data_IF_301935232467
#
_entry.id   IF_301935232467
#
_cell.length_a   1.000
_cell.length_b   1.000
_cell.length_c   1.000
_cell.angle_alpha   90.00
_cell.angle_beta   90.00
_cell.angle_gamma   90.00
#
_symmetry.space_group_name_H-M   'P 1'
#
loop_
_entity.id
_entity.type
_entity.pdbx_description
1 polymer ?
#
# COMPACT_ATOMS: atom_id res chain seq x y z
N UNK A 1 -18.56 48.12 20.84
CA UNK A 1 -17.82 47.22 20.89
C UNK A 1 -17.87 46.26 19.23
N UNK A 2 -16.61 47.28 18.35
CA UNK A 2 -16.94 46.48 17.10
C UNK A 2 -15.66 45.38 16.50
N UNK A 3 -15.63 43.99 16.03
CA UNK A 3 -14.52 42.98 16.09
C UNK A 3 -14.55 43.66 14.44
N UNK A 4 -13.30 44.16 14.47
CA UNK A 4 -12.96 44.00 12.84
C UNK A 4 -12.41 42.40 12.81
N UNK A 5 -13.14 42.31 11.67
CA UNK A 5 -12.86 40.95 11.14
C UNK A 5 -11.50 41.06 10.56
N UNK A 6 -10.86 39.50 10.47
CA UNK A 6 -9.29 39.62 9.51
C UNK A 6 -9.49 38.83 8.73
N UNK A 7 -9.27 39.99 7.64
CA UNK A 7 -9.40 39.95 6.51
C UNK A 7 -8.24 39.07 5.72
N UNK A 8 -8.11 38.04 5.92
CA UNK A 8 -6.73 37.19 5.27
C UNK A 8 -6.64 37.72 3.90
N UNK A 9 -5.41 37.99 3.31
CA UNK A 9 -5.54 38.67 1.47
C UNK A 9 -5.52 37.55 1.22
N UNK A 10 -5.97 36.62 0.05
CA UNK A 10 -5.25 35.84 -0.88
C UNK A 10 -3.72 35.50 -0.79
N UNK A 11 -3.50 34.63 -0.29
CA UNK A 11 -1.97 34.29 -1.06
C UNK A 11 -1.92 33.97 -1.99
N UNK A 12 -0.65 35.02 -2.41
CA UNK A 12 -0.52 35.43 -3.90
C UNK A 12 0.37 33.91 -4.00
N UNK A 13 -0.30 32.51 -4.58
CA UNK A 13 0.93 31.82 -5.06
C UNK A 13 1.82 32.38 -5.88
N UNK A 14 2.36 33.57 -6.37
CA UNK A 14 3.32 33.66 -7.10
C UNK A 14 4.86 32.79 -6.82
N UNK A 15 4.92 32.13 -7.93
CA UNK A 15 6.38 31.70 -8.38
C UNK A 15 7.41 31.58 -7.78
N UNK A 16 7.11 29.70 -7.08
CA UNK A 16 8.71 29.31 -6.38
C UNK A 16 8.33 27.92 -7.52
N UNK A 17 8.64 27.93 -8.68
CA UNK A 17 9.32 26.87 -9.06
C UNK A 17 10.32 26.62 -8.80
N UNK A 18 11.05 25.29 -8.61
CA UNK A 18 12.52 24.97 -7.85
C UNK A 18 13.10 25.12 -9.44
N UNK A 19 14.07 25.92 -9.42
CA UNK A 19 14.46 25.73 -10.96
C UNK A 19 15.54 24.61 -11.37
N UNK A 20 15.26 24.05 -12.51
CA UNK A 20 15.83 22.76 -13.57
C UNK A 20 16.94 22.30 -12.60
N UNK A 21 17.47 21.06 -12.30
CA UNK A 21 18.91 21.06 -11.64
C UNK A 21 19.71 20.90 -12.84
N UNK A 22 20.98 21.12 -12.78
CA UNK A 22 22.10 20.57 -13.58
C UNK A 22 22.34 19.23 -13.56
N UNK A 23 22.04 18.58 -15.16
CA UNK A 23 21.74 17.04 -14.87
C UNK A 23 23.02 16.31 -15.52
N UNK A 24 23.75 15.19 -14.85
CA UNK A 24 25.02 14.98 -15.71
C UNK A 24 24.35 13.95 -16.52
N UNK A 25 25.57 13.83 -17.71
CA UNK A 25 25.34 13.07 -18.92
C UNK A 25 24.31 11.67 -18.69
N UNK A 26 24.47 11.00 -17.20
CA UNK A 26 24.28 9.88 -17.55
C UNK A 26 22.33 9.96 -16.74
N UNK A 27 22.18 11.25 -16.10
CA UNK A 27 20.88 11.67 -15.59
C UNK A 27 19.96 12.12 -16.65
N UNK A 28 20.71 12.67 -17.48
CA UNK A 28 20.21 13.53 -19.13
C UNK A 28 19.95 12.54 -20.16
N UNK A 29 20.88 11.07 -20.17
CA UNK A 29 20.47 10.25 -21.11
C UNK A 29 18.85 9.21 -20.27
N UNK A 30 18.51 9.43 -18.75
CA UNK A 30 17.18 8.92 -18.81
C UNK A 30 16.37 9.89 -18.94
N UNK A 31 16.37 11.71 -18.82
CA UNK A 31 15.42 12.50 -19.36
C UNK A 31 15.13 12.11 -20.35
N UNK A 32 16.04 12.16 -21.57
CA UNK A 32 16.03 12.28 -22.70
C UNK A 32 15.22 10.70 -23.46
N UNK A 33 15.39 9.56 -22.57
CA UNK A 33 14.46 8.17 -22.71
C UNK A 33 13.08 8.81 -24.24
N UNK A 34 12.39 8.00 -24.90
CA UNK A 34 11.71 8.61 -25.32
C UNK A 34 10.66 7.65 -24.61
N UNK A 35 8.99 8.44 -24.56
CA UNK A 35 7.88 8.05 -24.38
C UNK A 35 7.45 6.54 -24.80
N UNK A 36 6.86 5.53 -24.00
CA UNK A 36 6.53 4.20 -24.08
C UNK A 36 8.07 3.33 -24.07
N UNK A 37 8.81 3.58 -23.67
CA UNK A 37 10.40 2.90 -23.36
C UNK A 37 10.19 3.02 -21.96
N UNK A 38 10.74 1.09 -21.46
CA UNK A 38 10.79 1.04 -20.24
C UNK A 38 12.69 0.77 -19.61
N UNK A 39 13.05 1.41 -18.82
CA UNK A 39 14.26 1.28 -18.21
C UNK A 39 14.66 0.93 -17.17
N UNK A 40 15.48 0.45 -16.55
CA UNK A 40 16.29 0.01 -15.47
C UNK A 40 16.82 0.99 -15.09
N UNK A 41 17.00 1.75 -13.91
CA UNK A 41 18.08 2.77 -13.68
C UNK A 41 18.60 2.46 -12.57
N UNK A 42 19.98 1.82 -12.38
CA UNK A 42 20.62 1.19 -11.75
C UNK A 42 21.69 2.90 -11.05
N UNK A 43 22.04 3.10 -10.07
CA UNK A 43 22.99 4.11 -9.84
C UNK A 43 23.82 3.71 -7.62
N UNK A 44 24.76 3.84 -7.41
CA UNK A 44 24.86 4.20 -5.93
C UNK A 44 24.04 5.01 -5.15
N UNK A 45 24.58 4.52 -3.43
CA UNK A 45 23.42 5.73 -2.75
C UNK A 45 24.13 7.04 -3.11
N UNK A 46 23.26 8.11 -3.30
CA UNK A 46 23.94 9.27 -3.56
C UNK A 46 23.59 9.69 -4.88
N UNK A 47 23.83 9.27 -6.01
CA UNK A 47 23.95 9.65 -7.25
C UNK A 47 22.55 10.00 -8.30
N UNK A 48 21.93 10.75 -7.28
CA UNK A 48 20.71 11.72 -7.83
C UNK A 48 19.51 11.16 -8.54
N UNK A 49 19.27 9.71 -8.29
CA UNK A 49 18.22 8.95 -8.57
C UNK A 49 16.92 9.59 -8.78
N UNK A 50 16.57 10.43 -6.99
CA UNK A 50 15.14 10.89 -7.12
C UNK A 50 15.44 12.16 -7.93
N UNK A 51 16.52 12.69 -8.24
CA UNK A 51 16.33 14.15 -8.87
C UNK A 51 16.46 14.14 -10.26
N UNK A 52 17.31 12.60 -10.51
CA UNK A 52 16.43 12.51 -12.07
C UNK A 52 15.14 12.17 -12.30
N UNK A 53 14.43 11.45 -11.21
CA UNK A 53 12.64 11.18 -12.02
C UNK A 53 12.24 12.68 -11.57
N UNK A 54 12.48 13.19 -10.69
CA UNK A 54 11.94 14.52 -10.51
C UNK A 54 11.80 15.33 -12.07
N UNK A 55 13.36 15.68 -12.50
CA UNK A 55 13.20 16.78 -13.75
C UNK A 55 12.70 15.58 -14.90
N UNK A 56 12.79 14.17 -15.24
CA UNK A 56 11.77 13.01 -15.65
C UNK A 56 10.15 13.60 -15.88
N UNK A 57 9.90 13.73 -14.83
CA UNK A 57 8.54 14.11 -14.43
C UNK A 57 8.19 15.39 -15.09
N UNK A 58 9.09 16.49 -14.53
CA UNK A 58 9.14 17.46 -15.32
C UNK A 58 9.70 17.75 -16.77
N UNK A 59 10.29 17.16 -17.11
CA UNK A 59 10.31 17.26 -19.02
C UNK A 59 9.37 16.53 -19.27
N UNK A 60 8.37 15.81 -19.01
CA UNK A 60 7.16 14.89 -19.59
C UNK A 60 6.14 15.64 -19.42
N UNK A 61 6.12 16.67 -18.34
CA UNK A 61 4.74 17.35 -18.54
C UNK A 61 5.24 18.62 -19.33
N UNK A 62 5.78 19.13 -18.65
CA UNK A 62 6.09 20.70 -18.93
C UNK A 62 7.02 21.25 -20.66
N UNK A 63 7.77 20.04 -20.96
CA UNK A 63 8.23 20.77 -22.03
C UNK A 63 7.82 19.70 -23.16
N UNK A 64 7.38 18.24 -22.84
CA UNK A 64 6.70 17.64 -23.66
C UNK A 64 5.19 17.56 -23.59
N UNK A 65 4.47 17.80 -22.92
CA UNK A 65 3.30 18.32 -22.90
C UNK A 65 2.33 17.20 -22.14
N UNK A 66 2.85 16.08 -21.90
CA UNK A 66 2.15 14.83 -21.06
C UNK A 66 0.50 15.39 -19.66
N UNK A 67 -0.31 15.04 -20.35
CA UNK A 67 -1.72 15.35 -18.85
C UNK A 67 -0.72 14.89 -17.65
N UNK A 68 -0.46 15.54 -16.33
CA UNK A 68 0.00 15.23 -15.36
C UNK A 68 -0.97 14.01 -14.28
N UNK A 69 -2.43 13.92 -15.13
CA UNK A 69 -3.39 12.67 -14.81
C UNK A 69 -2.55 11.96 -15.55
N UNK A 70 -1.72 11.89 -16.68
CA UNK A 70 -1.04 10.75 -17.07
C UNK A 70 0.37 10.20 -16.67
N UNK A 71 0.81 10.88 -15.68
CA UNK A 71 1.85 10.52 -14.87
C UNK A 71 1.50 9.72 -13.29
N UNK A 72 2.07 8.56 -12.87
CA UNK A 72 2.32 8.24 -11.79
C UNK A 72 3.51 7.83 -11.24
N UNK A 73 4.21 8.45 -10.22
CA UNK A 73 5.14 7.96 -9.47
C UNK A 73 5.16 7.31 -7.88
N UNK A 74 5.69 5.63 -8.14
CA UNK A 74 5.18 4.99 -6.88
C UNK A 74 6.85 5.18 -6.19
N UNK A 75 6.30 5.45 -4.75
CA UNK A 75 7.55 5.42 -3.96
C UNK A 75 7.53 4.45 -2.58
N UNK A 76 8.36 3.64 -2.35
CA UNK A 76 8.27 2.97 -1.36
C UNK A 76 7.67 2.61 0.27
N UNK A 77 7.93 4.14 0.89
CA UNK A 77 7.01 4.41 1.73
C UNK A 77 6.25 5.49 1.30
N UNK A 78 5.13 5.77 2.77
CA UNK A 78 4.37 7.11 2.77
C UNK A 78 5.34 8.89 3.09
N UNK A 79 6.30 8.06 3.90
CA UNK A 79 7.08 9.47 3.96
C UNK A 79 7.83 9.69 2.89
N UNK A 80 8.73 8.49 1.70
CA UNK A 80 8.96 9.08 0.55
C UNK A 80 8.36 9.56 -0.33
N UNK A 81 6.52 8.79 -0.55
CA UNK A 81 5.51 9.48 -1.40
C UNK A 81 5.27 10.74 -1.00
N UNK A 82 5.30 11.19 -0.01
CA UNK A 82 4.76 12.73 0.54
C UNK A 82 6.02 13.32 0.18
N UNK A 83 7.11 13.54 0.70
CA UNK A 83 8.28 14.04 0.11
C UNK A 83 8.42 14.44 -1.26
N UNK A 84 8.41 13.04 -1.96
CA UNK A 84 8.35 13.68 -3.59
C UNK A 84 6.98 14.11 -4.28
N UNK A 85 6.17 14.31 -3.61
CA UNK A 85 4.93 14.71 -3.76
C UNK A 85 5.09 16.46 -3.50
N UNK A 86 5.48 16.49 -2.62
CA UNK A 86 5.60 17.83 -2.56
C UNK A 86 6.94 18.75 -3.47
N UNK A 87 8.18 17.89 -3.36
CA UNK A 87 9.18 18.52 -4.50
C UNK A 87 8.63 18.31 -6.12
N UNK A 88 7.66 17.57 -6.42
CA UNK A 88 7.10 17.25 -7.24
C UNK A 88 6.11 18.84 -7.71
N UNK A 89 5.49 18.71 -7.06
CA UNK A 89 4.51 20.06 -7.19
C UNK A 89 4.83 20.67 -7.57
N UNK A 90 6.58 21.54 -6.49
CA UNK A 90 7.08 22.76 -6.76
C UNK A 90 7.75 22.43 -8.20
N UNK A 91 8.78 21.56 -8.38
CA UNK A 91 9.47 21.54 -9.39
C UNK A 91 8.31 21.89 -10.94
N UNK A 92 6.88 21.11 -10.76
CA UNK A 92 6.20 21.14 -11.93
C UNK A 92 5.11 22.40 -12.80
N UNK A 93 4.59 22.68 -11.08
CA UNK A 93 3.88 24.13 -10.84
C UNK A 93 3.05 24.38 -11.60
N UNK A 94 2.04 23.09 -11.77
CA UNK A 94 0.95 23.12 -12.93
C UNK A 94 -0.15 22.17 -11.86
N UNK A 95 -1.41 22.53 -11.96
CA UNK A 95 -2.48 22.39 -11.09
C UNK A 95 -2.64 21.02 -11.68
N UNK A 96 -3.03 20.01 -10.92
CA UNK A 96 -2.82 18.08 -10.80
C UNK A 96 -4.35 17.67 -10.42
N UNK A 97 -5.02 17.01 -10.85
CA UNK A 97 -5.96 15.82 -10.42
C UNK A 97 -6.11 15.46 -8.80
N UNK A 98 -4.60 15.48 -8.52
CA UNK A 98 -4.08 14.49 -7.12
C UNK A 98 -2.74 14.28 -7.12
N UNK A 99 -1.81 13.52 -6.23
CA UNK A 99 -0.42 13.70 -5.74
C UNK A 99 0.25 12.81 -7.23
N UNK A 100 1.30 13.66 -7.75
CA UNK A 100 1.83 12.93 -8.71
C UNK A 100 3.10 11.65 -8.08
N UNK A 101 2.73 11.69 -6.75
CA UNK A 101 3.50 10.37 -5.92
C UNK A 101 2.95 9.75 -4.91
N UNK A 102 2.55 8.44 -4.79
CA UNK A 102 2.31 7.46 -3.67
C UNK A 102 2.70 6.42 -3.69
N UNK A 103 2.19 5.67 -2.78
CA UNK A 103 2.29 4.42 -2.53
C UNK A 103 1.51 3.52 -3.36
N UNK A 104 2.15 2.39 -3.62
CA UNK A 104 1.59 1.31 -4.50
C UNK A 104 0.02 0.98 -3.53
N UNK A 105 0.07 0.64 -2.48
CA UNK A 105 -1.23 0.54 -1.49
C UNK A 105 -2.41 1.93 -1.67
N UNK A 106 -1.73 2.86 -2.02
CA UNK A 106 -2.88 4.35 -2.31
C UNK A 106 -3.35 4.21 -3.26
N UNK A 107 -2.48 3.31 -4.48
CA UNK A 107 -3.20 3.47 -6.08
C UNK A 107 -3.89 2.36 -5.99
N UNK A 108 -3.57 1.08 -5.43
CA UNK A 108 -4.49 0.11 -5.33
C UNK A 108 -5.84 0.03 -4.99
N UNK A 109 -5.42 1.02 -3.70
CA UNK A 109 -6.88 1.46 -2.36
C UNK A 109 -7.70 2.29 -3.94
N UNK A 110 -7.21 3.16 -4.88
CA UNK A 110 -8.32 3.67 -5.91
C UNK A 110 -8.15 3.12 -7.05
N UNK A 111 -7.62 2.08 -7.30
CA UNK A 111 -8.41 1.15 -8.68
C UNK A 111 -9.39 0.25 -8.12
N UNK A 112 -9.47 -0.13 -6.55
CA UNK A 112 -10.63 -1.18 -6.43
C UNK A 112 -12.01 0.15 -5.96
N UNK A 113 -11.61 1.00 -4.77
CA UNK A 113 -12.79 2.24 -5.30
C UNK A 113 -13.37 2.72 -6.03
N UNK A 114 -12.90 2.80 -7.07
CA UNK A 114 -13.25 3.29 -8.70
C UNK A 114 -14.24 2.53 -9.21
N UNK A 115 -13.50 1.08 -9.02
CA UNK A 115 -14.11 -0.22 -9.77
C UNK A 115 -15.79 -0.23 -8.65
N UNK A 116 -15.68 -0.34 -7.15
CA UNK A 116 -16.54 -0.66 -6.55
C UNK A 116 -18.00 0.88 -6.80
N UNK A 117 -17.15 1.78 -7.23
CA UNK A 117 -18.45 2.92 -7.73
C UNK A 117 -18.73 2.97 -8.92
N UNK A 118 -18.28 2.19 -9.59
CA UNK A 118 -18.67 1.81 -11.23
C UNK A 118 -19.42 0.26 -10.68
N UNK A 119 -19.44 -0.55 -10.14
CA UNK A 119 -20.44 -2.11 -9.50
C UNK A 119 -21.55 -1.55 -8.68
N UNK A 120 -21.51 -0.15 -8.26
CA UNK A 120 -22.47 0.16 -6.87
C UNK A 120 -22.22 -0.53 -5.50
N UNK A 121 -21.43 -0.84 -5.52
CA UNK A 121 -20.77 -1.65 -4.28
C UNK A 121 -20.02 -0.93 -3.58
N UNK A 122 -19.82 -1.40 -2.24
CA UNK A 122 -18.98 -0.48 -1.34
C UNK A 122 -17.68 -0.49 -1.60
N UNK A 123 -16.91 0.87 -1.28
CA UNK A 123 -15.54 0.75 -1.48
C UNK A 123 -14.97 0.41 -0.68
N UNK A 124 -13.63 -0.82 -0.98
CA UNK A 124 -12.92 -1.37 0.48
C UNK A 124 -12.77 -0.43 1.54
N UNK A 125 -12.80 -0.92 2.75
CA UNK A 125 -11.85 -0.19 3.93
C UNK A 125 -10.51 -0.89 4.35
N UNK A 126 -9.81 -0.12 4.79
CA UNK A 126 -8.35 -0.93 4.80
C UNK A 126 -8.61 -1.33 6.27
N UNK A 127 -8.43 -2.47 6.56
CA UNK A 127 -8.08 -2.91 8.14
C UNK A 127 -6.63 -2.13 8.56
N UNK A 128 -7.20 -1.43 9.59
CA UNK A 128 -5.78 -1.00 10.59
C UNK A 128 -4.82 -2.04 11.04
N UNK A 129 -3.87 -1.87 11.11
CA UNK A 129 -3.18 -2.90 12.62
C UNK A 129 -3.54 -3.66 13.46
N UNK A 130 -4.24 -1.73 13.96
CA UNK A 130 -4.46 -2.28 15.06
C UNK A 130 -6.33 -3.27 15.22
N UNK A 131 -7.15 -2.81 14.57
CA UNK A 131 -7.93 -3.40 14.11
C UNK A 131 -8.23 -5.08 13.92
N UNK A 132 -7.04 -5.70 13.41
CA UNK A 132 -6.42 -6.57 13.05
C UNK A 132 -5.74 -7.37 14.36
N UNK A 133 -5.21 -6.68 15.26
CA UNK A 133 -4.68 -7.70 16.23
C UNK A 133 -5.70 -7.62 17.51
N UNK A 134 -6.68 -6.74 17.40
CA UNK A 134 -8.22 -6.72 18.00
C UNK A 134 -9.08 -8.10 17.24
N UNK A 135 -9.49 -8.00 16.44
CA UNK A 135 -9.99 -9.45 15.68
C UNK A 135 -8.96 -10.89 16.05
N UNK A 136 -7.44 -10.53 15.72
CA UNK A 136 -6.99 -12.13 16.59
C UNK A 136 -6.97 -12.06 17.68
N UNK A 137 -6.91 -11.36 18.81
CA UNK A 137 -7.16 -11.21 20.25
C UNK A 137 -8.35 -11.82 20.53
N UNK A 138 -9.46 -11.51 20.06
CA UNK A 138 -11.20 -11.96 20.28
C UNK A 138 -11.65 -13.19 19.97
N UNK A 139 -10.87 -13.50 18.90
CA UNK A 139 -10.55 -15.25 18.28
C UNK A 139 -9.73 -15.73 19.00
N UNK A 140 -8.96 -15.67 19.54
CA UNK A 140 -7.78 -16.55 20.46
C UNK A 140 -8.47 -16.22 21.86
N UNK A 141 -8.94 -15.31 22.31
CA UNK A 141 -10.09 -15.72 23.29
C UNK A 141 -11.21 -16.61 23.42
N UNK A 142 -12.29 -16.36 22.02
CA UNK A 142 -12.86 -17.10 21.98
C UNK A 142 -13.37 -18.44 21.69
N UNK A 143 -11.87 -18.83 21.42
CA UNK A 143 -11.11 -19.99 21.49
C UNK A 143 -11.01 -20.66 22.81
N UNK A 144 -10.68 -20.06 23.57
CA UNK A 144 -10.37 -20.62 25.02
C UNK A 144 -11.29 -20.89 25.81
N UNK A 145 -12.19 -19.14 26.05
CA UNK A 145 -13.59 -19.77 26.55
C UNK A 145 -14.54 -21.19 26.54
N UNK A 146 -14.52 -20.95 24.68
CA UNK A 146 -15.48 -22.29 24.35
C UNK A 146 -14.97 -23.35 24.16
N UNK A 147 -13.06 -23.99 24.53
CA UNK A 147 -12.55 -24.98 24.11
C UNK A 147 -12.66 -25.30 22.82
N UNK A 148 -12.82 -24.38 21.69
CA UNK A 148 -12.60 -24.53 20.28
C UNK A 148 -11.68 -24.13 19.73
N UNK A 149 -11.32 -23.73 18.18
CA UNK A 149 -10.22 -23.72 17.66
C UNK A 149 -9.07 -24.66 17.00
N UNK A 150 -8.18 -24.25 16.56
CA UNK A 150 -6.67 -24.82 16.31
C UNK A 150 -6.23 -26.10 16.89
N UNK A 151 -6.43 -26.36 16.51
CA UNK A 151 -5.28 -27.96 17.35
C UNK A 151 -3.83 -27.07 17.62
N UNK A 152 -3.34 -26.21 18.26
CA UNK A 152 -2.20 -25.83 18.76
C UNK A 152 -1.70 -27.06 19.30
N UNK A 153 -0.15 -27.08 18.55
CA UNK A 153 1.23 -27.86 19.48
C UNK A 153 1.11 -27.23 20.91
N UNK A 154 1.72 -28.26 21.75
CA UNK A 154 2.16 -28.07 23.35
C UNK A 154 3.11 -26.87 23.62
N UNK A 155 4.00 -26.47 22.44
CA UNK A 155 4.68 -25.37 22.81
C UNK A 155 3.83 -23.78 22.96
N UNK A 156 2.64 -23.76 22.21
CA UNK A 156 2.04 -22.87 21.89
C UNK A 156 0.31 -22.87 22.48
N UNK A 157 0.67 -23.40 23.67
CA UNK A 157 -0.42 -23.66 24.87
C UNK A 157 -1.34 -22.33 24.95
N UNK A 158 -2.12 -22.11 25.71
CA UNK A 158 -3.08 -20.93 26.21
C UNK A 158 -1.83 -19.59 26.56
N UNK A 159 -1.36 -19.71 27.57
CA UNK A 159 -0.51 -18.64 28.36
C UNK A 159 0.10 -18.41 27.20
N UNK A 160 1.07 -18.78 26.05
CA UNK A 160 1.69 -18.54 25.20
C UNK A 160 0.86 -17.48 24.28
N UNK A 161 -0.18 -18.10 23.70
CA UNK A 161 -1.62 -17.68 22.81
C UNK A 161 -2.19 -16.27 23.45
N UNK A 162 -2.09 -16.02 24.73
CA UNK A 162 -2.70 -14.86 25.56
C UNK A 162 -1.91 -13.41 25.19
N UNK A 163 -0.18 -13.88 24.90
CA UNK A 163 0.96 -13.04 24.77
C UNK A 163 0.98 -12.03 23.54
N UNK A 164 0.79 -11.07 23.45
CA UNK A 164 0.72 -9.66 22.07
C UNK A 164 1.91 -10.07 21.09
N UNK A 165 2.90 -10.60 21.54
CA UNK A 165 4.65 -10.88 20.95
C UNK A 165 3.52 -12.33 20.47
N UNK A 166 3.07 -13.30 20.57
CA UNK A 166 1.97 -14.34 19.77
C UNK A 166 1.19 -13.60 18.59
N UNK A 167 0.59 -12.94 19.04
CA UNK A 167 -0.41 -12.81 18.10
C UNK A 167 0.23 -11.48 17.09
N UNK A 168 1.60 -10.48 16.75
CA UNK A 168 2.39 -10.02 16.52
C UNK A 168 2.28 -11.14 15.51
N UNK A 169 3.48 -12.32 15.69
CA UNK A 169 3.84 -13.07 14.92
C UNK A 169 2.93 -14.32 14.02
N UNK A 170 1.76 -14.30 14.71
CA UNK A 170 0.77 -14.94 13.70
C UNK A 170 0.04 -13.88 12.81
N UNK A 171 -0.33 -12.85 13.17
CA UNK A 171 -0.26 -11.24 11.98
C UNK A 171 0.80 -11.25 11.02
N UNK A 172 1.94 -11.22 11.40
CA UNK A 172 2.69 -11.18 10.50
C UNK A 172 3.03 -12.55 9.69
N UNK A 173 2.90 -13.53 9.99
CA UNK A 173 2.91 -14.96 9.20
C UNK A 173 1.76 -14.76 8.03
N UNK A 174 0.68 -14.60 8.50
CA UNK A 174 -0.71 -14.76 8.12
C UNK A 174 -0.35 -13.37 6.55
N UNK A 175 0.12 -12.24 7.15
CA UNK A 175 0.40 -11.31 6.42
C UNK A 175 1.61 -11.26 5.03
N UNK A 176 2.74 -12.44 5.66
CA UNK A 176 3.53 -12.97 4.45
C UNK A 176 3.35 -14.50 3.79
N UNK A 177 2.58 -15.11 4.22
CA UNK A 177 1.79 -15.94 3.34
C UNK A 177 0.54 -15.49 2.39
N UNK A 178 0.13 -14.19 2.74
CA UNK A 178 -1.04 -13.68 1.83
C UNK A 178 0.06 -13.05 0.46
N UNK A 179 0.86 -12.21 0.94
CA UNK A 179 2.16 -11.44 0.16
C UNK A 179 2.53 -12.32 -1.02
N UNK A 180 2.91 -13.63 -0.56
CA UNK A 180 3.08 -14.98 -1.56
C UNK A 180 2.18 -15.99 -2.21
N UNK A 181 1.07 -15.54 -2.00
CA UNK A 181 -0.59 -15.85 -2.49
C UNK A 181 -0.44 -17.29 -1.79
N UNK A 182 0.03 -17.60 -0.84
CA UNK A 182 -0.40 -18.93 -0.20
C UNK A 182 -1.13 -18.81 0.96
N UNK A 183 -2.42 -19.76 0.03
CA UNK A 183 -3.91 -19.86 0.86
C UNK A 183 -4.02 -20.41 2.29
N UNK A 184 -4.78 -20.02 2.67
CA UNK A 184 -4.72 -21.19 4.08
C UNK A 184 -4.68 -22.98 3.95
N UNK A 185 -5.63 -23.35 3.07
CA UNK A 185 -5.23 -24.74 2.57
C UNK A 185 -3.83 -25.30 2.18
N UNK A 186 -3.24 -24.32 1.38
CA UNK A 186 -1.86 -24.34 1.06
C UNK A 186 -0.96 -24.54 2.00
N UNK A 187 -1.17 -23.38 2.74
CA UNK A 187 -0.23 -23.14 4.32
C UNK A 187 -0.46 -25.05 4.90
N UNK A 188 -1.54 -24.97 5.30
CA UNK A 188 -1.74 -26.49 5.97
C UNK A 188 -1.24 -27.63 5.12
N UNK A 189 -1.31 -27.54 4.05
CA UNK A 189 -0.38 -28.61 3.27
C UNK A 189 1.15 -28.47 3.50
N UNK A 190 1.61 -27.44 3.70
CA UNK A 190 2.62 -27.33 3.46
C UNK A 190 3.16 -27.47 5.01
N UNK A 191 2.44 -26.91 6.14
CA UNK A 191 2.72 -27.91 7.63
C UNK A 191 2.55 -29.20 7.95
N UNK A 192 1.94 -29.97 6.49
CA UNK A 192 2.00 -31.60 6.59
C UNK A 192 3.13 -31.70 6.04
N UNK A 193 3.46 -31.53 5.02
CA UNK A 193 4.74 -31.79 4.42
C UNK A 193 6.18 -31.49 5.04
N UNK A 194 6.00 -30.56 5.42
CA UNK A 194 7.40 -30.26 6.11
C UNK A 194 7.38 -30.53 7.88
N UNK A 195 6.10 -31.47 8.23
CA UNK A 195 6.02 -31.78 9.73
C UNK A 195 6.34 -30.53 10.72
N UNK A 196 5.72 -29.17 10.34
CA UNK A 196 5.26 -28.08 10.84
C UNK A 196 4.17 -27.69 11.52
N UNK A 197 3.76 -28.81 12.94
CA UNK A 197 2.02 -28.35 13.26
C UNK A 197 1.73 -26.94 13.30
N UNK A 198 3.18 -25.92 14.19
CA UNK A 198 2.36 -24.78 14.04
C UNK A 198 1.51 -24.16 12.76
N UNK A 199 2.11 -24.13 11.53
CA UNK A 199 1.94 -23.98 10.58
C UNK A 199 0.04 -24.59 9.73
N UNK A 200 0.07 -25.81 10.21
CA UNK A 200 -1.46 -26.44 10.75
C UNK A 200 -2.06 -25.62 11.43
N UNK A 201 -2.14 -25.00 12.72
CA UNK A 201 -2.58 -24.79 13.85
C UNK A 201 -3.06 -23.31 13.24
N UNK A 202 -1.94 -22.63 12.70
CA UNK A 202 -2.14 -20.93 12.17
C UNK A 202 -2.79 -21.47 10.71
N UNK A 203 -2.99 -21.95 9.93
CA UNK A 203 -3.40 -22.73 8.68
C UNK A 203 -5.16 -22.10 9.21
N UNK A 204 -5.63 -23.71 10.61
CA UNK A 204 -6.81 -23.16 11.01
C UNK A 204 -7.77 -21.61 11.18
N UNK A 205 -6.64 -21.32 11.77
CA UNK A 205 -6.88 -19.99 12.77
C UNK A 205 -6.80 -18.96 11.71
N UNK A 206 -6.32 -19.07 10.48
CA UNK A 206 -6.22 -18.04 9.21
C UNK A 206 -7.87 -18.38 8.41
N UNK A 207 -8.69 -19.51 8.28
CA UNK A 207 -9.88 -19.81 7.54
C UNK A 207 -11.18 -19.10 8.83
N UNK A 208 -11.14 -19.02 9.64
CA UNK A 208 -11.77 -18.72 10.63
C UNK A 208 -11.25 -16.95 10.84
N UNK A 209 -10.48 -16.76 10.54
CA UNK A 209 -9.96 -14.92 10.69
C UNK A 209 -11.13 -14.62 9.32
N UNK A 210 -10.14 -15.03 8.66
CA UNK A 210 -10.89 -14.74 6.73
C UNK A 210 -12.55 -14.48 7.07
N UNK A 211 -12.65 -15.85 7.44
CA UNK A 211 -14.18 -15.77 7.94
C UNK A 211 -15.04 -14.24 8.16
N UNK A 212 -14.25 -14.55 9.40
CA UNK A 212 -14.69 -13.08 10.11
C UNK A 212 -14.35 -11.72 9.52
N UNK A 213 -12.86 -11.43 8.73
CA UNK A 213 -12.76 -10.38 8.27
C UNK A 213 -13.48 -10.10 7.03
N UNK A 214 -14.56 -11.16 6.32
CA UNK A 214 -15.84 -10.92 5.29
C UNK A 214 -16.40 -11.02 6.15
N UNK A 215 -16.91 -11.60 7.09
CA UNK A 215 -17.84 -10.61 7.60
C UNK A 215 -18.29 -9.56 8.14
N UNK A 216 -17.64 -8.66 8.01
CA UNK A 216 -17.71 -7.03 8.73
C UNK A 216 -17.87 -6.81 7.30
N UNK A 217 -19.88 -6.08 7.11
CA UNK A 217 -19.89 -5.81 5.95
C UNK A 217 -19.21 -4.94 4.82
N UNK A 218 -19.15 -4.74 3.65
CA UNK A 218 -18.06 -4.03 3.19
C UNK A 218 -16.99 -4.40 3.27
N UNK A 219 -16.17 -4.65 2.26
CA UNK A 219 -14.43 -5.33 1.49
C UNK A 219 -13.31 -4.75 2.70
N UNK A 220 -13.34 -4.95 3.38
CA UNK A 220 -12.25 -5.05 4.67
C UNK A 220 -10.96 -5.94 4.37
N UNK A 221 -10.18 -5.14 3.43
CA UNK A 221 -8.76 -5.68 2.89
C UNK A 221 -7.50 -5.19 3.39
N UNK A 222 -7.23 -5.95 4.30
CA UNK A 222 -5.93 -5.66 4.72
C UNK A 222 -4.59 -4.82 3.72
N UNK A 223 -3.49 -4.50 3.85
CA UNK A 223 -2.62 -3.66 2.73
C UNK A 223 -2.04 -5.00 1.57
N UNK A 224 -2.03 -6.52 2.37
CA UNK A 224 -1.33 -7.29 1.20
C UNK A 224 -2.43 -7.63 0.17
N UNK A 225 -4.01 -7.86 1.08
CA UNK A 225 -5.03 -8.36 -0.02
C UNK A 225 -5.27 -7.68 -0.98
N UNK A 226 -5.54 -6.12 -0.72
CA UNK A 226 -5.71 -4.87 -1.26
C UNK A 226 -5.16 -4.78 -2.28
N UNK A 227 -3.40 -5.07 -2.49
CA UNK A 227 -2.51 -4.99 -3.34
C UNK A 227 -2.97 -5.86 -4.29
N UNK A 228 -2.88 -7.62 -3.46
CA UNK A 228 -3.26 -8.86 -4.85
C UNK A 228 -4.33 -8.25 -5.05
N UNK A 229 -5.71 -8.07 -4.69
CA UNK A 229 -6.99 -7.27 -5.61
C UNK A 229 -7.08 -6.68 -6.98
N UNK A 230 -5.85 -5.55 -6.52
CA UNK A 230 -5.66 -4.45 -7.51
C UNK A 230 -5.05 -5.38 -8.77
N UNK A 231 -3.94 -5.98 -8.27
CA UNK A 231 -3.02 -6.58 -9.28
C UNK A 231 -3.89 -7.60 -10.11
N UNK A 232 -4.55 -8.42 -9.57
CA UNK A 232 -5.94 -9.35 -10.31
C UNK A 232 -6.88 -8.41 -11.09
N UNK A 233 -7.15 -7.17 -10.86
CA UNK A 233 -8.21 -6.23 -11.38
C UNK A 233 -7.27 -5.82 -12.65
N UNK A 234 -6.17 -5.05 -12.51
CA UNK A 234 -5.15 -4.57 -13.29
C UNK A 234 -4.97 -5.04 -14.81
N UNK A 235 -4.43 -6.63 -14.30
CA UNK A 235 -4.27 -7.72 -14.89
C UNK A 235 -5.65 -8.07 -15.98
N UNK A 236 -6.28 -8.78 -15.49
CA UNK A 236 -7.63 -8.95 -16.06
C UNK A 236 -7.98 -8.16 -16.92
N UNK A 237 -7.74 -6.48 -17.06
CA UNK A 237 -7.84 -6.14 -18.34
C UNK A 237 -9.46 -6.13 -18.75
N UNK A 238 -10.51 -5.89 -18.23
CA UNK A 238 -11.64 -4.93 -18.81
C UNK A 238 -11.66 -3.57 -18.39
N UNK A 239 -10.88 -2.81 -19.70
CA UNK A 239 -11.07 -1.68 -20.37
C UNK A 239 -12.76 -1.36 -20.07
#
# INVERSE_FOLDING_TARGET
>A
MTIRGFRQPPASVAGGQIPAMELDPSQRAVVELPVGVSAAIIGAPGSGRTTTLRELVAERILAQGLDPAEVLVLAPSRAAATRLRDELALRVGVPTLGPLARTATSVAFEVLARRAAETGTEPPRLLTGAEQDQIIADLLAGHEELGTGPAWPDPLGVEVRRLRAFRTELRELLMRATEEGVRPDALAELGRAHDVPEWIAAAAFAREYEDVVDSFRGDHLDSAELLAEAVLLVSRGKR
#
